data_IF_856685683979
#
_entry.id   IF_856685683979
#
_cell.length_a   1.000
_cell.length_b   1.000
_cell.length_c   1.000
_cell.angle_alpha   90.00
_cell.angle_beta   90.00
_cell.angle_gamma   90.00
#
_symmetry.space_group_name_H-M   'P 1'
#
loop_
_entity.id
_entity.type
_entity.pdbx_description
1 polymer ?
#
# COMPACT_ATOMS: atom_id res chain seq x y z
N UNK A 1 -4.85 -1.80 9.20
CA UNK A 1 -2.81 -2.27 9.51
C UNK A 1 -1.88 -1.38 9.13
N UNK A 2 -0.38 -0.58 9.79
CA UNK A 2 0.23 0.21 8.72
C UNK A 2 1.49 -0.53 8.66
N UNK A 3 1.36 -0.15 6.98
CA UNK A 3 2.70 -1.29 6.28
C UNK A 3 4.45 -1.01 7.13
N UNK A 4 5.05 -1.73 7.54
CA UNK A 4 6.31 -1.48 7.46
C UNK A 4 7.11 -2.09 6.69
N UNK A 5 8.07 -1.53 6.31
CA UNK A 5 9.43 -0.53 6.79
C UNK A 5 8.14 0.92 6.63
N UNK A 6 8.60 1.80 7.04
CA UNK A 6 7.54 2.96 7.22
C UNK A 6 8.12 4.07 5.52
N UNK A 7 8.48 3.93 5.32
CA UNK A 7 9.09 4.34 3.87
C UNK A 7 10.29 3.28 3.31
N UNK A 8 10.73 3.83 2.21
CA UNK A 8 11.48 2.71 1.09
C UNK A 8 11.36 1.67 0.95
N UNK A 9 9.32 1.22 1.06
CA UNK A 9 9.44 0.37 0.08
C UNK A 9 8.64 1.15 -1.06
N UNK A 10 9.03 -0.33 -2.23
CA UNK A 10 8.80 0.51 -4.10
C UNK A 10 7.38 0.07 -3.98
N UNK A 11 6.80 0.77 -4.83
CA UNK A 11 5.09 1.08 -5.05
C UNK A 11 4.34 -0.87 -5.37
N UNK A 12 5.37 -1.48 -5.74
CA UNK A 12 5.21 -2.96 -5.86
C UNK A 12 4.83 -3.69 -5.28
N UNK A 13 5.97 -3.33 -4.08
CA UNK A 13 6.31 -4.12 -3.05
C UNK A 13 5.22 -3.76 -1.77
N UNK A 14 4.57 -2.98 -1.81
CA UNK A 14 3.74 -1.74 -1.16
C UNK A 14 2.48 -2.99 -1.50
N UNK A 15 1.84 -2.69 -2.62
CA UNK A 15 0.76 -3.07 -3.03
C UNK A 15 0.85 -4.69 -3.09
N UNK A 16 1.81 -5.36 -2.91
CA UNK A 16 1.37 -7.00 -2.58
C UNK A 16 1.35 -7.26 -0.67
N UNK A 17 1.78 -6.57 -0.08
CA UNK A 17 1.65 -6.37 1.21
C UNK A 17 0.15 -5.77 1.68
N UNK A 18 -0.18 -4.73 0.92
CA UNK A 18 -1.81 -4.63 0.79
C UNK A 18 -3.04 -5.68 0.32
N UNK A 19 -2.46 -7.11 -0.93
CA UNK A 19 -3.10 -7.72 -1.03
C UNK A 19 -3.03 -8.99 -0.21
N UNK A 20 -1.92 -9.29 0.49
CA UNK A 20 -1.64 -9.83 1.84
C UNK A 20 -2.84 -9.99 2.68
N UNK A 21 -2.47 -8.23 3.33
CA UNK A 21 -3.39 -8.27 4.28
C UNK A 21 -4.58 -8.03 3.97
N UNK A 22 -5.23 -7.58 3.04
CA UNK A 22 -6.60 -7.38 2.99
C UNK A 22 -7.30 -9.09 2.47
N UNK A 23 -6.51 -9.91 2.15
CA UNK A 23 -7.13 -11.54 1.96
C UNK A 23 -6.76 -12.36 3.42
N UNK A 24 -6.17 -11.49 4.25
CA UNK A 24 -5.96 -11.84 5.51
C UNK A 24 -6.89 -12.02 6.63
N UNK A 25 -8.19 -11.33 6.22
CA UNK A 25 -9.49 -10.96 7.00
C UNK A 25 -9.18 -8.97 7.74
N UNK A 26 -8.00 -8.44 6.81
CA UNK A 26 -7.90 -7.14 7.41
C UNK A 26 -9.23 -6.35 6.42
N UNK A 27 -10.05 -5.73 7.33
CA UNK A 27 -11.28 -4.24 6.69
C UNK A 27 -10.34 -3.73 6.05
N UNK A 28 -9.05 -3.12 6.61
CA UNK A 28 -8.76 -1.83 6.21
C UNK A 28 -6.95 -1.64 6.55
N UNK A 29 -6.53 -1.38 5.04
CA UNK A 29 -5.62 -0.69 5.41
C UNK A 29 -4.96 1.20 5.68
N UNK A 30 -3.88 1.54 6.06
CA UNK A 30 -3.89 2.73 5.51
C UNK A 30 -2.48 2.81 5.45
N UNK A 31 -2.23 4.25 5.11
CA UNK A 31 -0.60 5.10 4.81
C UNK A 31 -0.46 5.26 6.07
N UNK A 32 1.00 5.60 6.10
CA UNK A 32 1.59 5.82 7.57
C UNK A 32 1.59 8.10 7.27
N UNK A 33 1.48 8.24 8.41
CA UNK A 33 1.07 9.86 8.53
C UNK A 33 2.72 10.43 7.85
N UNK A 34 3.68 9.72 7.31
CA UNK A 34 4.75 10.42 6.59
C UNK A 34 4.95 9.78 5.27
N UNK A 35 3.96 8.86 4.78
CA UNK A 35 3.78 8.48 3.39
C UNK A 35 3.09 9.58 2.42
N UNK A 36 3.54 10.31 2.11
CA UNK A 36 3.46 11.45 0.75
C UNK A 36 3.99 10.44 -0.27
N UNK A 37 4.01 11.76 -1.24
CA UNK A 37 4.43 11.52 -2.57
C UNK A 37 5.43 12.06 -3.57
N UNK A 38 6.57 10.85 -2.78
CA UNK A 38 7.88 10.90 -2.82
C UNK A 38 8.39 10.34 -3.97
N UNK A 39 8.90 10.44 -4.53
CA UNK A 39 9.81 9.56 -5.60
C UNK A 39 9.61 8.52 -5.83
N UNK A 40 9.96 7.56 -4.99
CA UNK A 40 9.73 5.70 -5.00
C UNK A 40 8.47 5.37 -4.46
N UNK A 41 7.55 6.32 -4.06
CA UNK A 41 6.21 5.84 -3.95
C UNK A 41 5.17 6.99 -4.09
N UNK A 42 4.95 7.71 -5.41
CA UNK A 42 3.66 8.50 -5.91
C UNK A 42 2.60 7.86 -5.15
N UNK A 43 1.67 8.89 -5.09
CA UNK A 43 0.12 8.51 -4.30
C UNK A 43 -0.51 7.82 -5.86
N UNK A 44 -0.56 8.20 -6.59
CA UNK A 44 -1.33 7.57 -7.92
C UNK A 44 -1.04 6.75 -8.21
N UNK A 45 0.12 5.72 -8.05
CA UNK A 45 0.66 4.94 -8.49
C UNK A 45 0.11 3.85 -6.63
N UNK A 46 0.22 4.22 -5.98
CA UNK A 46 -0.20 3.22 -4.78
C UNK A 46 -1.99 3.04 -4.88
N UNK A 47 -2.47 4.32 -5.23
CA UNK A 47 -4.17 3.85 -5.55
C UNK A 47 -4.16 3.51 -6.26
N UNK A 48 -3.32 3.17 -7.75
CA UNK A 48 -3.76 2.19 -9.01
C UNK A 48 -3.55 0.69 -8.27
N UNK A 49 -2.44 0.08 -7.46
CA UNK A 49 -2.40 -0.79 -6.60
C UNK A 49 -3.12 -1.45 -6.11
N UNK A 50 -3.92 -0.55 -5.00
CA UNK A 50 -4.54 -0.87 -4.00
C UNK A 50 -5.80 -0.77 -4.45
N UNK A 51 -6.43 -0.05 -5.49
CA UNK A 51 -7.63 -0.64 -6.58
C UNK A 51 -7.53 -1.83 -7.57
N UNK A 52 -6.59 -2.42 -7.72
CA UNK A 52 -6.05 -3.45 -8.56
C UNK A 52 -6.12 -4.52 -6.98
N UNK A 53 -5.86 -4.31 -6.09
CA UNK A 53 -6.00 -5.17 -4.38
C UNK A 53 -7.70 -5.55 -4.57
N UNK A 54 -8.19 -4.58 -4.15
CA UNK A 54 -9.47 -4.52 -4.14
C UNK A 54 -10.17 -5.22 -5.28
N UNK A 55 -10.36 -5.22 -6.62
CA UNK A 55 -11.04 -5.61 -7.78
C UNK A 55 -10.70 -6.86 -7.84
N UNK A 56 -9.30 -7.71 -7.27
CA UNK A 56 -9.24 -8.72 -7.81
C UNK A 56 -8.93 -10.03 -6.96
#
# INVERSE_FOLDING_TARGET
CTIKPKLGLSVKNYGRADYEFLGGRLDFTKDDENANSQPFMRWRDRFLFYAEAIYK
#
